data_IF_966917719088
#
_entry.id   IF_966917719088
#
_cell.length_a   1.000
_cell.length_b   1.000
_cell.length_c   1.000
_cell.angle_alpha   90.00
_cell.angle_beta   90.00
_cell.angle_gamma   90.00
#
_symmetry.space_group_name_H-M   'P 1'
#
loop_
_entity.id
_entity.type
_entity.pdbx_description
1 polymer ?
#
# COMPACT_ATOMS: atom_id res chain seq x y z
N UNK A 1 -14.71 -8.03 -70.04
CA UNK A 1 -14.82 -9.44 -69.93
C UNK A 1 -15.73 -9.74 -68.74
N UNK A 2 -16.90 -10.44 -68.61
CA UNK A 2 -17.81 -10.45 -67.57
C UNK A 2 -18.08 -12.26 -67.41
N UNK A 3 -17.96 -12.47 -66.29
CA UNK A 3 -18.60 -13.61 -65.81
C UNK A 3 -18.16 -14.68 -64.61
N UNK A 4 -18.28 -15.98 -64.08
CA UNK A 4 -19.85 -15.83 -63.77
C UNK A 4 -19.99 -15.66 -61.85
N UNK A 5 -21.49 -15.81 -61.32
CA UNK A 5 -21.75 -15.95 -59.78
C UNK A 5 -21.67 -17.11 -59.30
N UNK A 6 -21.04 -17.48 -58.02
CA UNK A 6 -21.71 -18.59 -57.36
C UNK A 6 -22.12 -17.43 -56.08
N UNK A 7 -23.19 -18.18 -55.49
CA UNK A 7 -24.08 -18.48 -54.74
C UNK A 7 -24.07 -18.91 -53.73
N UNK A 8 -25.04 -18.70 -52.24
CA UNK A 8 -25.25 -18.20 -50.84
C UNK A 8 -24.95 -20.17 -50.33
N UNK A 9 -24.68 -19.90 -49.05
CA UNK A 9 -25.73 -20.00 -47.69
C UNK A 9 -24.94 -19.92 -46.56
N UNK A 10 -25.33 -19.07 -45.79
CA UNK A 10 -26.35 -18.82 -44.85
C UNK A 10 -26.13 -20.18 -43.58
N UNK A 11 -25.37 -19.38 -42.54
CA UNK A 11 -26.07 -20.09 -41.14
C UNK A 11 -25.97 -18.99 -40.00
N UNK A 12 -27.14 -19.24 -39.62
CA UNK A 12 -28.06 -18.16 -38.56
C UNK A 12 -27.83 -18.47 -36.94
N UNK A 13 -27.26 -17.90 -36.44
CA UNK A 13 -27.12 -17.66 -34.65
C UNK A 13 -27.57 -16.49 -34.52
N UNK A 14 -28.69 -15.86 -33.82
CA UNK A 14 -29.51 -15.05 -33.21
C UNK A 14 -29.22 -15.13 -31.87
N UNK A 15 -28.99 -14.51 -31.29
CA UNK A 15 -29.02 -13.48 -29.74
C UNK A 15 -28.51 -14.32 -28.89
N UNK A 16 -27.37 -13.93 -28.00
CA UNK A 16 -27.70 -13.23 -26.89
C UNK A 16 -26.90 -11.74 -26.02
N UNK A 17 -28.27 -11.09 -25.79
CA UNK A 17 -27.78 -9.74 -25.16
C UNK A 17 -26.93 -10.04 -23.98
N UNK A 18 -25.78 -10.34 -23.77
CA UNK A 18 -25.09 -9.92 -22.51
C UNK A 18 -25.13 -8.64 -22.53
N UNK A 19 -25.47 -7.96 -21.31
CA UNK A 19 -25.91 -7.08 -20.80
C UNK A 19 -24.29 -7.58 -19.56
N UNK A 20 -23.36 -6.90 -19.87
CA UNK A 20 -22.08 -6.50 -19.15
C UNK A 20 -21.88 -4.98 -18.60
N UNK A 21 -22.53 -4.58 -18.42
CA UNK A 21 -22.24 -3.07 -18.02
C UNK A 21 -20.85 -3.76 -17.02
N UNK A 22 -19.82 -3.84 -17.36
CA UNK A 22 -18.30 -3.64 -16.48
C UNK A 22 -18.38 -2.31 -16.17
N UNK A 23 -19.16 -2.05 -14.72
CA UNK A 23 -18.48 -1.44 -13.87
C UNK A 23 -17.34 -1.82 -13.91
N UNK A 24 -16.63 -0.72 -14.72
CA UNK A 24 -15.10 -0.98 -13.79
C UNK A 24 -15.62 0.25 -12.66
N UNK A 25 -15.51 -0.75 -11.64
CA UNK A 25 -15.35 -0.63 -10.16
C UNK A 25 -13.71 -0.10 -9.64
N UNK A 26 -13.56 0.72 -10.44
CA UNK A 26 -12.02 1.13 -10.54
C UNK A 26 -11.70 0.99 -8.72
N UNK A 27 -12.09 0.44 -7.56
CA UNK A 27 -11.35 0.35 -6.43
C UNK A 27 -10.19 0.66 -6.86
N UNK A 28 -9.96 2.24 -6.50
CA UNK A 28 -8.59 2.93 -6.85
C UNK A 28 -7.80 2.07 -5.72
N UNK A 29 -7.21 1.32 -5.98
CA UNK A 29 -6.22 0.23 -5.08
C UNK A 29 -5.38 1.14 -4.50
N UNK A 30 -5.41 1.70 -3.07
CA UNK A 30 -5.04 2.49 -2.36
C UNK A 30 -3.55 1.99 -2.24
N UNK A 31 -2.77 2.41 -3.01
CA UNK A 31 -1.18 1.65 -2.83
C UNK A 31 -0.54 1.45 -1.45
N UNK A 32 -0.38 0.41 -1.42
CA UNK A 32 0.67 -0.26 -0.32
C UNK A 32 1.73 0.60 -0.05
N UNK A 33 1.78 1.27 0.88
CA UNK A 33 3.09 2.02 1.85
C UNK A 33 3.85 1.27 2.94
N UNK A 34 4.68 0.78 2.74
CA UNK A 34 5.11 -0.06 4.01
C UNK A 34 6.31 0.96 4.15
N UNK A 35 6.27 1.65 5.43
CA UNK A 35 7.47 2.56 6.40
C UNK A 35 8.06 1.83 7.44
N UNK A 36 9.47 2.04 7.43
CA UNK A 36 10.25 1.78 8.23
C UNK A 36 10.85 2.89 9.24
N UNK A 37 10.50 2.76 10.31
CA UNK A 37 11.14 3.86 11.41
C UNK A 37 12.48 3.69 12.16
N UNK A 38 13.70 4.62 12.30
CA UNK A 38 14.82 4.09 13.32
C UNK A 38 14.65 5.09 13.97
N UNK A 39 14.84 5.53 15.82
CA UNK A 39 15.55 6.31 16.20
C UNK A 39 16.71 6.00 16.77
N UNK A 40 18.01 6.64 16.21
CA UNK A 40 19.53 6.71 16.95
C UNK A 40 19.31 7.19 18.33
N UNK A 41 20.32 6.99 19.18
CA UNK A 41 21.19 7.34 20.13
C UNK A 41 21.52 8.99 20.45
N UNK A 42 20.92 9.79 19.43
CA UNK A 42 21.01 11.09 19.91
C UNK A 42 19.93 11.97 19.75
N UNK A 43 18.85 10.92 19.18
CA UNK A 43 17.39 11.50 18.32
C UNK A 43 17.22 12.14 17.43
N UNK A 44 18.42 11.66 16.79
CA UNK A 44 18.11 11.14 15.14
C UNK A 44 17.28 10.74 14.35
N UNK A 45 16.68 11.04 13.40
CA UNK A 45 15.91 9.71 12.90
C UNK A 45 15.91 9.68 11.96
N UNK A 46 15.59 8.17 11.45
CA UNK A 46 15.97 7.72 10.25
C UNK A 46 14.45 6.83 9.61
N UNK A 47 13.72 7.32 8.45
CA UNK A 47 12.98 6.60 7.80
C UNK A 47 13.16 5.91 7.12
N UNK A 48 12.56 5.22 6.11
CA UNK A 48 12.80 4.66 4.93
C UNK A 48 10.72 4.33 4.46
N UNK A 49 10.61 4.46 3.19
CA UNK A 49 9.17 4.02 3.10
C UNK A 49 9.52 3.43 1.29
N UNK A 50 8.26 2.44 1.46
CA UNK A 50 8.17 2.06 -0.05
C UNK A 50 6.82 2.07 -0.48
N UNK A 51 6.74 2.58 -1.95
CA UNK A 51 5.13 2.96 -2.00
C UNK A 51 5.44 1.75 -3.38
N UNK A 52 4.12 1.08 -3.25
CA UNK A 52 4.05 -0.15 -4.01
C UNK A 52 3.83 0.19 -5.63
N UNK A 53 2.73 1.13 -5.89
CA UNK A 53 2.38 1.72 -6.88
C UNK A 53 3.23 2.47 -7.85
N UNK A 54 4.25 3.12 -7.48
CA UNK A 54 5.43 3.76 -8.08
C UNK A 54 6.77 2.73 -7.97
N UNK A 55 7.14 2.01 -7.31
CA UNK A 55 7.67 0.99 -7.08
C UNK A 55 9.27 1.72 -6.80
N UNK A 56 8.87 2.58 -5.27
CA UNK A 56 9.91 3.33 -5.83
C UNK A 56 9.99 3.18 -3.74
N UNK A 57 11.53 3.15 -3.51
CA UNK A 57 12.00 3.17 -1.88
C UNK A 57 12.64 4.58 -2.07
N UNK A 58 11.78 5.52 -0.88
CA UNK A 58 12.67 6.45 -0.84
C UNK A 58 13.18 6.71 1.00
N UNK A 59 14.05 7.20 0.82
CA UNK A 59 15.20 7.39 2.12
C UNK A 59 14.82 8.65 3.07
N UNK A 60 14.64 8.98 4.22
CA UNK A 60 14.96 10.15 5.12
C UNK A 60 16.14 9.98 5.92
N UNK A 61 17.07 10.69 5.73
CA UNK A 61 18.50 10.09 7.01
C UNK A 61 18.44 11.28 7.92
N UNK A 62 19.10 11.52 8.98
CA UNK A 62 19.19 12.04 10.18
C UNK A 62 18.15 13.50 9.83
N UNK A 63 17.40 13.50 10.31
CA UNK A 63 16.57 14.35 10.52
C UNK A 63 17.05 14.68 12.13
N UNK A 64 16.92 15.88 12.83
CA UNK A 64 17.35 16.16 13.82
C UNK A 64 15.83 16.81 13.98
N UNK A 65 15.37 16.04 15.07
CA UNK A 65 13.92 16.35 15.64
C UNK A 65 13.87 16.78 17.31
N UNK A 66 13.40 17.89 18.23
CA UNK A 66 13.55 18.10 19.32
C UNK A 66 12.44 17.41 20.15
N UNK A 67 11.57 17.06 19.10
CA UNK A 67 10.00 16.40 19.62
C UNK A 67 9.93 15.26 18.48
N UNK A 68 9.98 13.91 19.16
CA UNK A 68 9.86 12.70 18.35
C UNK A 68 8.77 12.55 17.74
N UNK A 69 7.20 12.89 18.79
CA UNK A 69 6.09 12.94 18.38
C UNK A 69 5.79 13.59 17.28
N UNK A 70 6.27 14.55 16.81
CA UNK A 70 5.53 16.25 15.79
C UNK A 70 6.53 15.16 14.83
N UNK A 71 7.10 14.93 14.88
CA UNK A 71 7.96 14.15 13.55
C UNK A 71 7.37 12.66 12.75
N UNK A 72 6.42 12.17 14.13
CA UNK A 72 5.97 11.09 13.03
C UNK A 72 4.81 11.53 13.18
N UNK A 73 4.21 12.41 13.60
CA UNK A 73 2.65 12.95 13.20
C UNK A 73 2.85 13.18 11.69
N UNK A 74 3.73 14.09 11.43
CA UNK A 74 4.43 14.84 10.13
C UNK A 74 4.52 13.53 8.95
N UNK A 75 5.20 12.55 9.05
CA UNK A 75 5.58 11.17 8.51
C UNK A 75 4.00 10.32 8.08
N UNK A 76 3.36 10.28 9.15
CA UNK A 76 2.15 9.49 9.19
C UNK A 76 1.29 10.60 8.01
N UNK A 77 1.16 11.55 8.32
CA UNK A 77 0.18 12.94 7.51
C UNK A 77 0.78 12.54 6.04
N UNK A 78 1.76 12.88 5.82
CA UNK A 78 2.93 13.11 4.32
C UNK A 78 3.06 12.06 3.78
N UNK A 79 2.77 10.71 4.40
CA UNK A 79 3.70 9.34 3.52
C UNK A 79 2.09 8.54 3.45
N UNK A 80 1.28 8.12 4.67
CA UNK A 80 -0.35 7.85 4.83
C UNK A 80 0.55 5.96 4.31
N UNK A 81 1.61 5.79 5.55
CA UNK A 81 2.01 4.24 5.64
C UNK A 81 0.54 3.75 5.66
N UNK A 82 0.45 2.36 5.22
CA UNK A 82 -0.29 1.52 5.33
C UNK A 82 0.22 -0.09 6.47
N UNK A 83 1.75 0.68 6.41
CA UNK A 83 2.24 -0.70 7.67
C UNK A 83 3.62 0.16 7.90
N UNK A 84 3.63 0.52 9.18
CA UNK A 84 4.82 0.78 9.79
C UNK A 84 5.47 -0.27 10.84
N UNK A 85 7.05 -0.24 10.41
CA UNK A 85 8.46 -1.15 10.74
C UNK A 85 9.03 -0.92 11.67
N UNK A 86 8.60 -1.01 12.92
CA UNK A 86 9.05 -0.57 14.13
C UNK A 86 10.41 -1.53 14.63
N UNK A 87 11.89 -0.95 15.04
CA UNK A 87 12.96 -2.15 15.54
C UNK A 87 12.52 -2.42 16.96
N UNK A 88 12.96 -3.45 16.90
CA UNK A 88 12.55 -4.56 18.71
C UNK A 88 12.96 -3.67 19.84
N UNK A 89 14.18 -2.78 19.37
CA UNK A 89 14.53 -1.84 20.49
C UNK A 89 14.45 -0.41 20.49
N UNK A 90 13.43 0.31 20.51
CA UNK A 90 13.03 1.49 20.19
C UNK A 90 12.35 2.23 21.77
N UNK A 91 12.97 3.33 21.97
CA UNK A 91 12.19 4.17 23.11
C UNK A 91 10.43 4.46 23.57
N UNK A 92 10.30 3.68 24.38
CA UNK A 92 8.93 3.66 24.80
C UNK A 92 8.00 4.28 24.63
N UNK A 93 8.40 5.43 24.30
CA UNK A 93 7.31 6.96 24.69
C UNK A 93 6.92 6.65 22.75
N UNK A 94 8.01 6.38 22.06
CA UNK A 94 7.65 6.54 20.21
C UNK A 94 7.07 5.20 19.86
N UNK A 95 7.04 3.77 20.92
CA UNK A 95 6.30 2.58 20.84
C UNK A 95 4.44 2.80 21.00
N UNK A 96 4.64 3.51 22.05
CA UNK A 96 3.06 4.35 22.79
C UNK A 96 3.01 5.11 21.64
N UNK A 97 2.97 5.83 21.10
CA UNK A 97 2.52 6.83 20.37
C UNK A 97 2.34 5.81 18.64
N UNK A 98 3.17 4.57 18.16
CA UNK A 98 1.96 4.28 17.33
C UNK A 98 1.16 3.74 17.77
N UNK A 99 2.02 2.63 18.91
CA UNK A 99 -0.13 1.63 18.88
C UNK A 99 -1.15 2.59 19.48
N UNK A 100 -1.06 4.13 19.80
CA UNK A 100 -2.06 4.49 19.88
C UNK A 100 -2.74 5.39 18.74
N UNK A 101 -1.91 6.10 17.33
CA UNK A 101 -1.92 6.33 16.15
C UNK A 101 -2.57 4.91 15.14
N UNK A 102 -1.95 4.35 15.13
CA UNK A 102 -2.02 2.99 14.45
C UNK A 102 -1.84 1.88 15.00
N UNK A 103 -3.01 1.43 15.40
CA UNK A 103 -3.98 0.19 16.39
C UNK A 103 -3.41 -0.98 15.20
N UNK A 104 -2.02 -1.57 15.65
CA UNK A 104 -1.37 -2.87 14.89
C UNK A 104 -2.72 -3.99 15.07
N UNK A 105 -3.09 -4.55 13.85
CA UNK A 105 -3.68 -5.55 13.40
C UNK A 105 -2.84 -6.90 13.85
N UNK A 106 -3.29 -7.16 14.72
CA UNK A 106 -2.01 -8.22 15.59
C UNK A 106 -2.73 -9.52 14.72
N UNK A 107 -2.15 -9.86 13.70
CA UNK A 107 -2.09 -11.03 13.03
C UNK A 107 -0.44 -12.01 13.31
N UNK A 108 0.36 -11.75 14.50
CA UNK A 108 1.71 -12.11 14.60
C UNK A 108 1.46 -12.75 15.86
N UNK A 109 0.60 -13.32 16.21
CA UNK A 109 0.77 -14.02 17.42
C UNK A 109 1.41 -15.88 16.95
N UNK A 110 2.16 -16.10 17.48
CA UNK A 110 2.95 -17.86 16.62
C UNK A 110 2.30 -18.39 17.99
N UNK A 111 1.30 -19.51 17.39
CA UNK A 111 0.75 -20.32 18.59
C UNK A 111 1.59 -20.85 19.73
N UNK A 112 1.74 -20.48 20.71
CA UNK A 112 2.65 -20.93 21.90
C UNK A 112 1.81 -22.58 21.98
N UNK A 113 2.88 -23.26 21.37
CA UNK A 113 2.46 -25.18 21.45
C UNK A 113 2.95 -25.03 23.15
N UNK A 114 1.96 -25.40 23.55
CA UNK A 114 2.34 -26.32 25.44
C UNK A 114 1.11 -26.98 25.69
#
# INVERSE_FOLDING_TARGET
MFGPRASMSENRRRKVSTSSREASMSYAQQSEVIMAINIKGKGSLGCAYYEFAKNQLSLLHDMPSADLHHIFDVLLVHVEPTVVLLPMKMPDEAVKFFEEHMPAISNGRLPSSS
#
